data_IF_454671163823
#
_entry.id   IF_454671163823
#
_cell.length_a   1.000
_cell.length_b   1.000
_cell.length_c   1.000
_cell.angle_alpha   90.00
_cell.angle_beta   90.00
_cell.angle_gamma   90.00
#
_symmetry.space_group_name_H-M   'P 1'
#
loop_
_entity.id
_entity.type
_entity.pdbx_description
1 polymer ?
#
# COMPACT_ATOMS: atom_id res chain seq x y z
N UNK A 1 24.36 71.69 -8.43
CA UNK A 1 25.59 70.34 -7.92
C UNK A 1 25.01 69.27 -7.76
N UNK A 2 23.49 68.96 -8.03
CA UNK A 2 22.60 67.93 -7.87
C UNK A 2 22.60 66.57 -8.69
N UNK A 3 24.02 66.46 -9.28
CA UNK A 3 23.62 65.07 -10.24
C UNK A 3 24.09 64.02 -9.66
N UNK A 4 25.47 64.20 -8.37
CA UNK A 4 25.79 63.45 -7.55
C UNK A 4 24.85 62.66 -6.40
N UNK A 5 23.76 63.43 -6.37
CA UNK A 5 23.02 62.88 -5.00
C UNK A 5 21.80 61.57 -5.59
N UNK A 6 21.61 61.94 -6.78
CA UNK A 6 20.29 61.05 -7.84
C UNK A 6 21.16 59.94 -8.06
N UNK A 7 22.39 59.82 -8.14
CA UNK A 7 23.15 58.70 -8.52
C UNK A 7 23.33 57.92 -7.72
N UNK A 8 23.88 58.24 -6.64
CA UNK A 8 23.58 57.50 -5.45
C UNK A 8 22.21 57.27 -4.75
N UNK A 9 21.62 57.78 -4.71
CA UNK A 9 20.31 57.17 -4.33
C UNK A 9 19.69 56.27 -5.61
N UNK A 10 19.41 56.02 -6.63
CA UNK A 10 19.62 55.49 -7.78
C UNK A 10 20.01 53.64 -7.50
N UNK A 11 21.27 54.19 -7.08
CA UNK A 11 22.31 52.63 -6.84
C UNK A 11 21.87 52.18 -5.63
N UNK A 12 21.47 52.92 -4.66
CA UNK A 12 20.86 52.05 -3.22
C UNK A 12 19.92 51.28 -3.70
N UNK A 13 18.87 52.43 -4.58
CA UNK A 13 17.61 51.63 -4.73
C UNK A 13 17.63 50.44 -5.84
N UNK A 14 18.68 50.17 -6.57
CA UNK A 14 19.16 49.30 -7.01
C UNK A 14 19.40 47.97 -6.52
N UNK A 15 20.50 48.57 -5.69
CA UNK A 15 21.17 47.02 -4.72
C UNK A 15 19.69 46.53 -4.02
N UNK A 16 18.94 47.45 -3.12
CA UNK A 16 17.67 47.14 -2.48
C UNK A 16 17.10 45.93 -3.24
N UNK A 17 16.74 46.84 -4.89
CA UNK A 17 15.96 46.00 -5.55
C UNK A 17 16.77 44.49 -6.07
N UNK A 18 18.08 44.15 -5.86
CA UNK A 18 18.96 42.99 -6.48
C UNK A 18 18.32 41.97 -4.70
N UNK A 19 18.96 42.61 -3.58
CA UNK A 19 18.49 41.42 -2.56
C UNK A 19 17.47 41.33 -2.38
N UNK A 20 16.15 41.98 -2.70
CA UNK A 20 14.43 41.68 -2.50
C UNK A 20 14.79 40.45 -3.76
N UNK A 21 14.97 40.41 -4.67
CA UNK A 21 15.01 39.46 -5.75
C UNK A 21 15.85 38.25 -5.37
N UNK A 22 16.88 38.54 -4.67
CA UNK A 22 17.78 37.18 -4.29
C UNK A 22 16.89 36.04 -3.11
N UNK A 23 16.57 37.25 -2.12
CA UNK A 23 15.37 36.69 -1.59
C UNK A 23 14.34 35.88 -1.84
N UNK A 24 13.89 36.76 -2.66
CA UNK A 24 12.58 35.75 -3.12
C UNK A 24 13.15 34.53 -4.08
N UNK A 25 13.80 34.62 -4.89
CA UNK A 25 14.30 33.84 -5.86
C UNK A 25 14.70 32.26 -4.96
N UNK A 26 15.19 32.79 -3.62
CA UNK A 26 15.86 31.61 -2.65
C UNK A 26 14.81 30.90 -2.05
N UNK A 27 14.04 31.73 -1.57
CA UNK A 27 12.90 31.40 -0.84
C UNK A 27 11.98 30.24 -1.76
N UNK A 28 11.51 30.43 -3.40
CA UNK A 28 11.06 30.11 -4.38
C UNK A 28 11.91 28.73 -4.90
N UNK A 29 13.42 28.93 -4.85
CA UNK A 29 13.91 27.42 -4.64
C UNK A 29 13.93 26.75 -3.46
N UNK A 30 14.17 27.03 -2.59
CA UNK A 30 13.83 26.19 -1.51
C UNK A 30 12.23 25.37 -0.92
N UNK A 31 11.70 26.34 -1.11
CA UNK A 31 9.97 25.81 -1.48
C UNK A 31 10.16 24.80 -2.53
N UNK A 32 10.32 25.43 -3.81
CA UNK A 32 10.05 24.11 -4.51
C UNK A 32 11.15 22.95 -4.57
N UNK A 33 12.46 22.62 -4.02
CA UNK A 33 13.04 21.97 -3.48
C UNK A 33 12.27 21.12 -3.25
N UNK A 34 11.70 21.23 -1.77
CA UNK A 34 11.28 20.72 -0.64
C UNK A 34 9.75 20.01 -1.18
N UNK A 35 9.10 21.20 -1.84
CA UNK A 35 7.92 20.74 -1.92
C UNK A 35 8.16 19.15 -3.75
N UNK A 36 8.86 19.28 -3.99
CA UNK A 36 9.38 18.48 -5.20
C UNK A 36 9.45 16.89 -4.52
N UNK A 37 10.22 16.79 -3.09
CA UNK A 37 10.87 16.07 -2.84
C UNK A 37 9.34 15.29 -1.76
N UNK A 38 8.30 16.18 -1.59
CA UNK A 38 7.74 15.60 -0.63
C UNK A 38 6.57 15.37 -1.36
N UNK A 39 6.28 15.86 -2.36
CA UNK A 39 5.42 15.19 -3.53
C UNK A 39 6.20 14.00 -4.32
N UNK A 40 7.20 14.16 -4.59
CA UNK A 40 7.77 12.87 -5.38
C UNK A 40 7.65 11.76 -4.16
N UNK A 41 8.01 11.64 -2.64
CA UNK A 41 7.98 10.75 -1.64
C UNK A 41 6.47 10.29 -1.73
N UNK A 42 5.28 11.49 -1.29
CA UNK A 42 3.51 10.78 -1.72
C UNK A 42 3.18 10.07 -2.44
N UNK A 43 3.79 10.16 -4.28
CA UNK A 43 3.44 9.87 -5.13
C UNK A 43 3.92 8.26 -4.90
N UNK A 44 5.06 7.86 -4.89
CA UNK A 44 5.53 6.92 -4.29
C UNK A 44 4.83 5.89 -3.51
N UNK A 45 4.81 6.62 -2.32
CA UNK A 45 3.85 5.87 -1.31
C UNK A 45 2.45 5.91 -1.53
N UNK A 46 2.03 6.87 -2.45
CA UNK A 46 0.05 6.34 -2.87
C UNK A 46 -0.05 5.38 -3.60
N UNK A 47 1.01 5.05 -4.81
CA UNK A 47 1.17 4.31 -5.65
C UNK A 47 1.05 2.62 -5.07
N UNK A 48 2.47 2.93 -4.31
CA UNK A 48 2.19 1.33 -3.73
C UNK A 48 1.21 1.11 -2.06
N UNK A 49 0.48 1.88 -1.71
CA UNK A 49 -0.60 1.33 -0.79
C UNK A 49 -1.80 0.93 -1.52
N UNK A 50 -2.47 1.85 -2.88
CA UNK A 50 -3.02 1.63 -3.88
C UNK A 50 -2.99 0.25 -4.05
N UNK A 51 -1.95 -0.32 -4.76
CA UNK A 51 -1.21 -1.69 -5.24
C UNK A 51 -2.20 -2.65 -3.71
N UNK A 52 -1.04 -2.40 -2.73
CA UNK A 52 -1.30 -3.02 -1.71
C UNK A 52 -2.79 -2.78 -1.15
N UNK A 53 -3.25 -2.13 -0.85
CA UNK A 53 -4.83 -2.14 -0.61
C UNK A 53 -5.51 -2.72 -1.42
N UNK A 54 -5.28 -2.84 -2.87
CA UNK A 54 -6.36 -3.32 -4.16
C UNK A 54 -5.91 -5.03 -3.99
N UNK A 55 -4.83 -5.50 -3.39
CA UNK A 55 -4.45 -6.82 -3.53
C UNK A 55 -4.97 -7.09 -2.30
N UNK A 56 -4.70 -6.86 -0.94
CA UNK A 56 -5.21 -6.76 0.38
C UNK A 56 -7.09 -6.76 0.09
N UNK A 57 -7.42 -5.93 -0.31
CA UNK A 57 -8.74 -6.03 -0.30
C UNK A 57 -9.94 -7.17 -1.34
N UNK A 58 -8.76 -7.70 -2.34
CA UNK A 58 -9.21 -8.67 -3.21
C UNK A 58 -9.22 -10.20 -1.99
N UNK A 59 -8.13 -10.48 -1.92
CA UNK A 59 -8.07 -11.60 -0.69
C UNK A 59 -9.12 -11.48 0.22
N UNK A 60 -8.76 -10.35 1.42
CA UNK A 60 -10.12 -10.39 2.80
C UNK A 60 -11.36 -10.48 1.87
N UNK A 61 -11.97 -10.11 0.71
CA UNK A 61 -13.46 -10.23 0.12
C UNK A 61 -13.88 -11.92 0.09
N UNK A 62 -12.63 -12.52 -0.42
CA UNK A 62 -12.70 -13.91 -1.05
C UNK A 62 -12.33 -14.92 0.67
N UNK A 63 -11.87 -14.08 1.39
CA UNK A 63 -11.96 -14.82 2.72
C UNK A 63 -13.47 -13.97 3.70
N UNK A 64 -14.07 -13.23 3.25
CA UNK A 64 -15.31 -12.95 3.89
C UNK A 64 -16.47 -13.72 3.12
N UNK A 65 -16.30 -14.08 1.87
CA UNK A 65 -16.95 -15.26 1.33
C UNK A 65 -16.97 -17.03 1.75
N UNK A 66 -16.08 -17.14 2.70
CA UNK A 66 -15.47 -18.26 2.87
C UNK A 66 -16.16 -18.47 4.53
N UNK A 67 -15.78 -17.06 5.22
CA UNK A 67 -16.35 -17.08 6.43
C UNK A 67 -17.91 -17.11 6.52
N UNK A 68 -18.68 -16.76 5.13
CA UNK A 68 -19.76 -16.74 5.16
C UNK A 68 -20.84 -17.93 4.94
N UNK A 69 -19.74 -18.82 4.92
CA UNK A 69 -20.26 -20.09 5.27
C UNK A 69 -20.67 -21.13 6.34
N UNK A 70 -19.73 -20.23 7.42
CA UNK A 70 -20.00 -20.47 9.02
C UNK A 70 -21.59 -20.49 8.83
N UNK A 71 -22.34 -19.32 8.42
CA UNK A 71 -23.55 -19.48 8.50
C UNK A 71 -24.62 -20.40 7.79
N UNK A 72 -24.06 -21.28 6.73
CA UNK A 72 -24.78 -22.06 5.88
C UNK A 72 -24.75 -23.80 6.45
N UNK A 73 -23.31 -23.99 6.92
CA UNK A 73 -23.39 -25.00 7.39
C UNK A 73 -23.80 -25.40 8.88
N UNK A 74 -24.24 -26.59 8.91
CA UNK A 74 -24.94 -27.11 10.28
C UNK A 74 -24.21 -26.87 11.64
N UNK A 75 -24.35 -26.31 12.60
CA UNK A 75 -23.80 -25.79 13.56
C UNK A 75 -23.20 -26.96 14.50
N UNK A 76 -23.39 -28.17 13.74
CA UNK A 76 -22.67 -29.26 14.91
C UNK A 76 -21.81 -29.72 14.28
N UNK A 77 -21.17 -29.31 12.98
CA UNK A 77 -19.77 -29.58 12.31
C UNK A 77 -18.60 -29.20 12.87
N UNK A 78 -17.86 -29.76 13.62
CA UNK A 78 -16.86 -28.97 14.06
C UNK A 78 -15.64 -29.12 12.94
N UNK A 79 -14.89 -27.89 13.34
CA UNK A 79 -13.67 -27.53 12.40
C UNK A 79 -12.55 -28.00 12.31
N UNK A 80 -11.81 -28.31 11.94
CA UNK A 80 -10.31 -28.50 11.91
C UNK A 80 -9.81 -27.33 12.72
N UNK A 81 -9.15 -26.78 13.60
CA UNK A 81 -8.29 -25.92 14.11
C UNK A 81 -7.67 -24.58 12.94
N UNK A 82 -6.71 -25.45 12.59
CA UNK A 82 -6.13 -24.60 11.14
C UNK A 82 -7.22 -23.94 10.18
N UNK A 83 -8.62 -24.37 10.19
CA UNK A 83 -9.79 -23.66 9.55
C UNK A 83 -9.96 -22.35 10.18
N UNK A 84 -10.89 -22.98 11.71
CA UNK A 84 -11.07 -22.18 12.67
C UNK A 84 -10.57 -21.17 12.84
N UNK A 85 -8.89 -20.93 12.98
CA UNK A 85 -7.78 -19.95 12.93
C UNK A 85 -7.88 -18.78 12.02
N UNK A 86 -8.48 -19.51 10.71
CA UNK A 86 -8.23 -19.06 9.65
C UNK A 86 -9.31 -17.92 9.56
N UNK A 87 -10.72 -18.44 9.68
CA UNK A 87 -11.81 -18.35 9.73
C UNK A 87 -12.00 -16.69 10.40
N UNK A 88 -11.56 -17.16 12.11
CA UNK A 88 -11.59 -15.90 12.99
C UNK A 88 -10.12 -14.87 12.80
N UNK A 89 -9.82 -14.56 11.49
CA UNK A 89 -8.92 -13.43 11.75
C UNK A 89 -8.88 -13.50 10.09
N UNK A 90 -9.80 -13.55 9.60
CA UNK A 90 -10.21 -13.04 8.16
C UNK A 90 -10.20 -11.35 8.09
N UNK A 91 -10.41 -10.59 9.50
CA UNK A 91 -10.18 -9.58 9.24
C UNK A 91 -8.94 -8.76 8.62
N UNK A 92 -7.91 -9.89 9.17
CA UNK A 92 -6.37 -9.15 8.93
C UNK A 92 -6.38 -9.50 7.30
N UNK A 93 -7.19 -10.27 6.79
CA UNK A 93 -6.61 -10.21 4.85
C UNK A 93 -5.60 -11.12 4.53
N UNK A 94 -5.47 -12.02 5.70
CA UNK A 94 -4.30 -12.97 5.60
C UNK A 94 -2.69 -12.37 5.22
N UNK A 95 -2.95 -11.42 6.40
CA UNK A 95 -1.31 -10.59 6.07
C UNK A 95 -0.60 -11.50 7.24
N UNK A 96 0.53 -12.04 5.98
CA UNK A 96 1.82 -12.75 6.51
C UNK A 96 2.45 -11.99 7.69
N UNK A 97 2.97 -11.30 7.70
CA UNK A 97 3.85 -9.93 8.70
C UNK A 97 2.85 -9.63 10.08
N UNK A 98 1.69 -9.79 10.01
CA UNK A 98 0.28 -10.03 11.32
C UNK A 98 0.14 -11.87 11.70
N UNK A 99 0.95 -13.15 11.34
CA UNK A 99 0.60 -13.99 11.38
C UNK A 99 1.79 -14.51 11.65
N UNK A 100 3.04 -14.01 11.41
CA UNK A 100 4.53 -14.38 11.18
C UNK A 100 4.93 -13.35 12.97
N UNK A 101 4.40 -12.46 13.51
CA UNK A 101 4.91 -11.63 14.75
C UNK A 101 6.08 -11.14 14.27
N UNK A 102 6.10 -10.68 13.11
CA UNK A 102 7.73 -9.73 12.68
C UNK A 102 8.25 -8.95 13.43
N UNK A 103 8.90 -9.18 13.69
CA UNK A 103 9.55 -7.78 14.40
C UNK A 103 9.87 -6.81 12.89
N UNK A 104 9.18 -5.88 12.91
CA UNK A 104 9.80 -4.94 11.72
C UNK A 104 11.41 -4.52 11.45
N UNK A 105 11.88 -4.77 12.86
CA UNK A 105 13.41 -4.21 12.75
C UNK A 105 14.72 -5.59 12.24
N UNK A 106 13.86 -6.67 12.15
CA UNK A 106 14.63 -7.73 11.58
C UNK A 106 14.94 -8.30 10.49
N UNK A 107 14.28 -7.80 9.58
CA UNK A 107 13.63 -8.13 8.05
C UNK A 107 14.63 -7.65 7.54
N UNK A 108 15.74 -7.67 6.70
CA UNK A 108 16.89 -7.36 6.05
C UNK A 108 15.95 -7.46 4.54
N UNK A 109 14.63 -7.73 4.06
CA UNK A 109 14.35 -8.13 3.13
C UNK A 109 13.76 -6.91 2.15
N UNK A 110 13.79 -7.14 1.39
CA UNK A 110 13.53 -6.10 0.01
C UNK A 110 12.26 -6.23 0.02
N UNK A 111 11.14 -5.16 -0.77
CA UNK A 111 10.14 -4.74 -0.81
C UNK A 111 9.50 -5.81 -1.64
N UNK A 112 9.80 -6.03 -2.45
CA UNK A 112 9.53 -7.15 -3.64
C UNK A 112 9.16 -8.23 -2.99
N UNK A 113 10.41 -8.90 -2.26
CA UNK A 113 10.53 -9.94 -1.09
C UNK A 113 9.27 -10.18 -0.35
N UNK A 114 8.67 -8.70 0.52
CA UNK A 114 8.11 -8.92 1.11
C UNK A 114 6.57 -9.15 0.33
N UNK A 115 6.26 -8.54 -0.60
CA UNK A 115 5.32 -8.82 -1.86
C UNK A 115 4.95 -9.94 -1.76
N UNK A 116 6.16 -10.83 -2.54
CA UNK A 116 5.70 -12.20 -2.61
C UNK A 116 5.76 -13.39 -1.85
N UNK A 117 6.10 -12.66 -0.08
CA UNK A 117 5.70 -14.05 0.66
C UNK A 117 4.41 -13.75 1.21
N UNK A 118 3.62 -12.37 1.24
CA UNK A 118 2.45 -11.95 1.39
C UNK A 118 1.62 -13.05 0.22
N UNK A 119 1.92 -12.79 -1.10
CA UNK A 119 1.14 -13.28 -2.22
C UNK A 119 1.16 -14.92 -1.17
N UNK A 120 2.48 -15.06 -1.63
CA UNK A 120 2.31 -17.06 -1.55
C UNK A 120 1.09 -17.50 -0.41
N UNK A 121 1.56 -16.67 1.01
CA UNK A 121 0.74 -16.58 1.93
C UNK A 121 -0.64 -16.51 1.74
N UNK A 122 -0.99 -15.69 0.85
CA UNK A 122 -2.70 -15.47 1.04
C UNK A 122 -3.44 -16.45 0.44
N UNK A 123 -2.26 -16.50 -0.88
CA UNK A 123 -2.84 -17.74 -1.50
C UNK A 123 -2.71 -19.25 -1.32
N UNK A 124 -1.81 -19.80 -0.22
CA UNK A 124 -2.08 -20.62 0.39
C UNK A 124 -2.84 -20.69 1.15
N UNK A 125 -2.96 -19.61 2.08
CA UNK A 125 -4.56 -19.98 2.84
C UNK A 125 -5.83 -19.93 2.31
N UNK A 126 -6.23 -19.27 1.18
CA UNK A 126 -7.24 -19.45 0.24
C UNK A 126 -7.15 -21.00 -0.37
N UNK A 127 -6.35 -21.23 -0.56
CA UNK A 127 -6.47 -23.00 -1.28
C UNK A 127 -7.06 -23.79 -0.36
N UNK A 128 -6.43 -23.47 1.37
CA UNK A 128 -6.15 -24.41 2.47
C UNK A 128 -7.78 -24.38 2.27
N UNK A 129 -9.14 -23.09 2.51
CA UNK A 129 -10.30 -22.82 2.59
C UNK A 129 -11.28 -23.66 1.37
N UNK A 130 -10.01 -23.53 0.18
CA UNK A 130 -10.90 -23.62 -1.04
C UNK A 130 -11.30 -25.27 -0.95
N UNK A 131 -9.92 -25.90 -0.81
CA UNK A 131 -10.00 -27.03 -0.63
C UNK A 131 -10.92 -27.86 0.62
N UNK A 132 -10.99 -27.41 1.66
CA UNK A 132 -11.86 -27.81 2.88
C UNK A 132 -13.19 -27.92 2.40
N UNK A 133 -13.72 -26.15 1.89
CA UNK A 133 -14.82 -26.20 1.51
C UNK A 133 -15.45 -26.95 -0.12
N UNK A 134 -14.47 -27.64 -0.06
CA UNK A 134 -14.61 -28.04 -2.18
C UNK A 134 -16.43 -28.39 -2.61
N UNK A 135 -17.03 -29.25 -1.28
CA UNK A 135 -18.29 -29.40 -1.28
C UNK A 135 -19.35 -27.93 -1.46
N UNK A 136 -18.83 -27.27 -0.64
CA UNK A 136 -20.06 -25.97 -0.63
C UNK A 136 -19.79 -24.14 -1.85
N UNK A 137 -18.04 -24.45 -2.21
CA UNK A 137 -17.55 -23.58 -2.98
C UNK A 137 -18.97 -23.17 -4.11
N UNK A 138 -19.52 -23.83 -5.01
CA UNK A 138 -20.19 -23.63 -5.73
C UNK A 138 -21.63 -22.50 -5.48
N UNK A 139 -21.77 -22.35 -3.97
CA UNK A 139 -22.85 -21.45 -3.62
C UNK A 139 -21.57 -20.37 -3.49
N UNK A 140 -20.70 -19.90 -3.65
CA UNK A 140 -19.74 -18.69 -3.00
C UNK A 140 -19.58 -18.08 -4.58
N UNK A 141 -20.35 -18.92 -5.82
CA UNK A 141 -19.40 -18.39 -6.94
C UNK A 141 -17.80 -17.77 -7.00
N UNK A 142 -17.20 -18.59 -6.00
CA UNK A 142 -15.67 -18.77 -6.15
C UNK A 142 -14.94 -19.94 -7.18
N UNK A 143 -14.18 -19.16 -8.17
CA UNK A 143 -13.68 -20.56 -8.57
C UNK A 143 -11.80 -20.28 -8.61
N UNK A 144 -11.45 -21.60 -8.44
CA UNK A 144 -10.37 -21.57 -8.41
C UNK A 144 -9.33 -20.85 -8.84
N UNK A 145 -9.70 -20.57 -9.96
CA UNK A 145 -8.63 -19.78 -11.31
C UNK A 145 -8.95 -18.49 -10.65
N UNK A 146 -10.19 -17.95 -9.80
CA UNK A 146 -10.18 -16.75 -9.30
C UNK A 146 -9.40 -16.49 -7.78
N UNK A 147 -8.96 -17.71 -7.22
CA UNK A 147 -7.60 -18.05 -6.47
C UNK A 147 -6.09 -17.43 -7.21
N UNK A 148 -6.19 -18.40 -8.25
CA UNK A 148 -4.75 -18.59 -8.79
C UNK A 148 -4.16 -17.17 -9.46
N UNK A 149 -5.70 -16.80 -9.86
CA UNK A 149 -5.30 -14.86 -10.71
C UNK A 149 -4.43 -14.29 -9.79
N UNK A 150 -4.31 -14.63 -8.49
CA UNK A 150 -3.75 -13.86 -7.04
C UNK A 150 -2.09 -14.28 -7.19
N UNK A 151 -1.96 -15.36 -7.85
CA UNK A 151 -0.25 -15.55 -8.31
C UNK A 151 0.13 -14.67 -9.37
N UNK A 152 -0.87 -14.90 -10.31
CA UNK A 152 -0.39 -14.37 -11.73
C UNK A 152 -1.18 -12.78 -11.89
N UNK A 153 -0.77 -11.80 -11.20
CA UNK A 153 -0.60 -10.19 -11.98
C UNK A 153 0.16 -9.53 -12.33
N UNK A 154 0.68 -9.97 -13.78
CA UNK A 154 1.46 -9.32 -13.87
C UNK A 154 1.55 -7.90 -13.52
N UNK A 155 2.75 -6.83 -12.58
CA UNK A 155 2.56 -5.96 -12.38
C UNK A 155 2.18 -4.84 -13.76
N UNK A 156 1.03 -4.34 -13.49
CA UNK A 156 1.24 -3.08 -14.83
C UNK A 156 1.99 -2.50 -14.55
N UNK A 157 3.19 -2.57 -14.98
CA UNK A 157 4.49 -1.17 -15.47
C UNK A 157 3.68 -0.07 -16.42
N UNK A 158 3.26 0.67 -16.09
CA UNK A 158 3.53 1.73 -17.12
C UNK A 158 4.01 3.14 -16.43
#
# INVERSE_FOLDING_TARGET
MDNSSNESDIEDSLNIAAKDWDRIIDSAKKGGYRKGVDDGSNFVFQESFDNGYKKGFQTAFILGKFKSLLNSVPKDVEYPQNIKEILNKTRRGACHMCAAEQDINSTNKSFDEILDEQRSYSVQVLQTLYEYFQPYVKQLNISESDILKMQNVPDLDN
#
